data_IF_064288853770
#
_entry.id   IF_064288853770
#
_cell.length_a   1.000
_cell.length_b   1.000
_cell.length_c   1.000
_cell.angle_alpha   90.00
_cell.angle_beta   90.00
_cell.angle_gamma   90.00
#
_symmetry.space_group_name_H-M   'P 1'
#
loop_
_entity.id
_entity.type
_entity.pdbx_description
1 polymer ?
#
# COMPACT_ATOMS: atom_id res chain seq x y z
N UNK A 1 -1.60 4.36 -25.33
CA UNK A 1 -0.72 5.45 -24.21
C UNK A 1 -0.92 6.60 -24.16
N UNK A 2 -1.79 7.84 -23.98
CA UNK A 2 -2.18 9.27 -24.56
C UNK A 2 -0.56 9.66 -24.01
N UNK A 3 -0.09 10.23 -24.33
CA UNK A 3 1.26 11.25 -24.52
C UNK A 3 0.49 11.95 -23.55
N UNK A 4 0.56 12.19 -22.67
CA UNK A 4 0.23 13.75 -22.18
C UNK A 4 0.83 15.03 -22.57
N UNK A 5 0.54 15.89 -23.44
CA UNK A 5 1.04 16.86 -24.16
C UNK A 5 1.72 17.75 -23.11
N UNK A 6 2.72 18.19 -23.05
CA UNK A 6 3.75 18.49 -22.34
C UNK A 6 3.05 19.77 -21.43
N UNK A 7 2.57 20.76 -22.31
CA UNK A 7 1.91 22.14 -21.94
C UNK A 7 0.50 21.85 -21.71
N UNK A 8 0.10 20.91 -21.59
CA UNK A 8 -1.69 21.16 -21.37
C UNK A 8 -2.13 21.35 -19.88
N UNK A 9 -2.60 22.55 -20.28
CA UNK A 9 -3.06 22.61 -18.48
C UNK A 9 -3.96 21.55 -18.24
N UNK A 10 -3.58 21.03 -16.85
CA UNK A 10 -4.18 19.83 -15.82
C UNK A 10 -5.36 20.15 -15.14
N UNK A 11 -5.41 21.44 -14.08
CA UNK A 11 -6.50 22.29 -13.45
C UNK A 11 -6.25 23.27 -13.06
N UNK A 12 -7.00 24.37 -12.61
CA UNK A 12 -6.71 25.56 -11.76
C UNK A 12 -6.18 24.90 -10.23
N UNK A 13 -5.07 25.15 -9.53
CA UNK A 13 -4.70 24.90 -8.24
C UNK A 13 -4.57 26.34 -7.74
N UNK A 14 -4.58 26.36 -6.73
CA UNK A 14 -3.98 27.38 -5.16
C UNK A 14 -2.45 26.74 -4.96
N UNK A 15 -1.70 27.95 -4.61
CA UNK A 15 -0.52 27.40 -3.98
C UNK A 15 -0.20 26.93 -2.77
N UNK A 16 -0.91 27.22 -2.20
CA UNK A 16 -1.10 25.67 -1.01
C UNK A 16 -1.15 24.19 -1.74
N UNK A 17 -1.97 23.92 -2.39
CA UNK A 17 -2.32 22.58 -3.30
C UNK A 17 -0.93 22.87 -4.24
N UNK A 18 -0.56 23.13 -5.01
CA UNK A 18 0.97 22.63 -5.16
C UNK A 18 1.80 22.64 -4.36
N UNK A 19 1.59 23.60 -3.23
CA UNK A 19 3.21 22.99 -2.48
C UNK A 19 2.77 21.60 -1.88
N UNK A 20 1.33 21.22 -1.21
CA UNK A 20 1.09 19.89 -0.82
C UNK A 20 1.56 19.06 -2.10
N UNK A 21 1.29 18.94 -3.31
CA UNK A 21 1.22 18.46 -4.03
C UNK A 21 3.11 17.75 -3.99
N UNK A 22 3.54 18.89 -4.26
CA UNK A 22 5.11 18.74 -4.40
C UNK A 22 6.25 17.89 -3.29
N UNK A 23 5.50 18.47 -2.20
CA UNK A 23 5.66 17.79 -1.03
C UNK A 23 5.63 16.19 -0.93
N UNK A 24 4.39 15.84 -1.02
CA UNK A 24 3.53 14.25 -1.19
C UNK A 24 4.82 13.34 -2.38
N UNK A 25 5.05 14.08 -3.29
CA UNK A 25 5.45 13.51 -4.59
C UNK A 25 7.49 13.45 -4.37
N UNK A 26 8.12 14.35 -3.43
CA UNK A 26 9.07 14.57 -2.72
C UNK A 26 9.01 13.15 -1.85
N UNK A 27 8.07 13.11 -0.81
CA UNK A 27 7.85 11.69 0.05
C UNK A 27 7.48 10.67 -0.63
N UNK A 28 6.68 10.47 -1.23
CA UNK A 28 6.75 8.90 -2.60
C UNK A 28 7.70 8.76 -3.03
N UNK A 29 9.06 9.65 -3.45
CA UNK A 29 10.05 9.56 -4.31
C UNK A 29 11.02 8.56 -3.11
N UNK A 30 10.83 9.05 -1.93
CA UNK A 30 11.61 8.84 -1.20
C UNK A 30 11.25 7.29 -0.63
N UNK A 31 9.96 6.83 -0.18
CA UNK A 31 8.97 6.07 0.62
C UNK A 31 8.17 5.76 -0.15
N UNK A 32 8.41 4.90 -1.53
CA UNK A 32 7.16 4.44 -2.30
C UNK A 32 5.54 4.27 -1.92
N UNK A 33 5.46 3.75 -0.68
CA UNK A 33 4.42 3.15 0.30
C UNK A 33 4.28 4.53 1.21
N UNK A 34 5.01 5.77 1.46
CA UNK A 34 4.27 6.90 1.93
C UNK A 34 2.80 7.40 1.78
N UNK A 35 1.60 7.26 2.18
CA UNK A 35 0.67 7.47 2.38
C UNK A 35 -0.39 5.99 2.23
N UNK A 36 0.29 5.11 2.34
CA UNK A 36 0.12 3.44 1.79
C UNK A 36 -0.16 2.59 3.31
N UNK A 37 -0.02 3.53 5.05
CA UNK A 37 0.03 3.27 5.89
C UNK A 37 -1.48 2.20 6.26
N UNK A 38 -0.89 0.50 7.15
CA UNK A 38 -2.13 0.12 7.70
C UNK A 38 -2.48 1.33 8.90
N UNK A 39 -4.02 0.89 8.36
CA UNK A 39 -5.30 1.08 9.08
C UNK A 39 -5.00 0.43 10.85
N UNK A 40 -4.78 1.28 11.45
CA UNK A 40 -4.75 0.85 12.99
C UNK A 40 -5.29 -0.92 13.07
N UNK A 41 -6.78 -0.90 12.55
CA UNK A 41 -7.20 -2.27 13.35
C UNK A 41 -6.44 -3.77 12.46
N UNK A 42 -6.02 -3.41 10.86
CA UNK A 42 -5.41 -4.03 10.09
C UNK A 42 -4.18 -4.58 10.70
N UNK A 43 -3.22 -3.46 11.02
CA UNK A 43 -1.72 -3.46 12.07
C UNK A 43 -2.13 -4.78 13.10
N UNK A 44 -3.19 -4.27 14.05
CA UNK A 44 -3.58 -5.51 15.37
C UNK A 44 -3.84 -6.60 15.06
N UNK A 45 -4.36 -6.70 13.63
CA UNK A 45 -4.97 -8.06 13.60
C UNK A 45 -3.71 -8.85 13.00
N UNK A 46 -2.85 -8.19 12.23
CA UNK A 46 -1.28 -8.74 11.85
C UNK A 46 -0.57 -9.04 12.26
N UNK A 47 -0.17 -8.27 13.92
CA UNK A 47 0.24 -8.41 15.01
C UNK A 47 -0.17 -9.67 15.85
N UNK A 48 -1.56 -9.74 15.99
CA UNK A 48 -2.04 -11.20 17.06
C UNK A 48 -1.82 -12.37 15.84
N UNK A 49 -1.62 -11.95 14.28
CA UNK A 49 -1.49 -13.33 13.23
C UNK A 49 -0.31 -14.00 13.56
N UNK A 50 0.67 -12.67 13.53
CA UNK A 50 2.53 -13.27 14.25
C UNK A 50 2.34 -13.97 15.37
N UNK A 51 2.33 -13.37 16.16
CA UNK A 51 1.71 -14.43 17.41
C UNK A 51 1.73 -15.85 17.57
N UNK A 52 0.50 -15.93 16.63
CA UNK A 52 -0.27 -16.85 16.57
C UNK A 52 0.72 -17.81 15.83
N UNK A 53 1.25 -17.53 14.55
CA UNK A 53 2.16 -18.24 13.89
C UNK A 53 3.23 -18.83 14.60
N UNK A 54 4.09 -17.70 15.62
CA UNK A 54 5.18 -17.98 16.40
C UNK A 54 4.62 -19.40 17.48
N UNK A 55 3.73 -19.08 17.83
CA UNK A 55 2.94 -20.00 18.70
C UNK A 55 2.57 -21.46 17.86
N UNK A 56 2.96 -21.75 16.91
CA UNK A 56 2.90 -23.01 15.65
C UNK A 56 1.29 -22.89 15.24
N UNK A 57 0.25 -22.02 15.53
CA UNK A 57 -1.11 -22.18 15.69
C UNK A 57 -0.94 -21.75 13.74
N UNK A 58 -2.09 -22.08 12.71
CA UNK A 58 -2.44 -21.97 11.52
C UNK A 58 -2.43 -22.86 10.64
N UNK A 59 -2.36 -22.76 9.43
CA UNK A 59 -2.70 -24.05 8.13
C UNK A 59 -1.58 -23.97 7.59
N UNK A 60 -1.08 -25.34 7.35
CA UNK A 60 0.30 -25.25 6.63
C UNK A 60 0.29 -24.99 4.98
N UNK A 61 1.33 -24.37 4.22
CA UNK A 61 1.08 -23.99 3.07
C UNK A 61 0.47 -24.98 2.12
N UNK A 62 0.68 -26.41 2.46
CA UNK A 62 0.37 -27.86 1.79
C UNK A 62 -1.14 -28.06 1.80
N UNK A 63 -1.53 -27.65 2.96
CA UNK A 63 -3.20 -27.98 3.60
C UNK A 63 -4.13 -27.25 2.54
N UNK A 64 -3.56 -25.83 2.62
CA UNK A 64 -4.19 -24.63 2.12
C UNK A 64 -4.04 -25.04 0.39
N UNK A 65 -3.08 -25.19 -0.15
CA UNK A 65 -2.91 -25.31 -1.27
C UNK A 65 -3.91 -26.71 -2.07
N UNK A 66 -3.94 -27.79 -1.14
CA UNK A 66 -4.81 -28.77 -1.61
C UNK A 66 -6.52 -28.02 -1.37
N UNK A 67 -6.88 -27.67 -0.16
CA UNK A 67 -8.19 -27.44 -0.18
C UNK A 67 -8.61 -25.98 -1.33
N UNK A 68 -7.71 -25.28 -1.88
CA UNK A 68 -7.99 -24.72 -2.89
C UNK A 68 -8.19 -25.00 -4.00
N UNK A 69 -7.64 -26.68 -4.40
CA UNK A 69 -7.13 -27.38 -5.79
C UNK A 69 -5.83 -26.42 -6.35
N UNK A 70 -4.87 -25.99 -5.76
CA UNK A 70 -4.29 -25.71 -6.41
C UNK A 70 -2.55 -26.57 -6.26
N UNK A 71 -2.35 -27.48 -7.02
CA UNK A 71 -1.49 -28.19 -7.11
C UNK A 71 0.28 -27.71 -7.94
#
# INVERSE_FOLDING_TARGET
MSTAVSDKKISDMTAGELKTLIRETIQEAIDPDHGLELRPEVEASLLESLEQKRQGKGIPLEEVKRQLGLQ
#
